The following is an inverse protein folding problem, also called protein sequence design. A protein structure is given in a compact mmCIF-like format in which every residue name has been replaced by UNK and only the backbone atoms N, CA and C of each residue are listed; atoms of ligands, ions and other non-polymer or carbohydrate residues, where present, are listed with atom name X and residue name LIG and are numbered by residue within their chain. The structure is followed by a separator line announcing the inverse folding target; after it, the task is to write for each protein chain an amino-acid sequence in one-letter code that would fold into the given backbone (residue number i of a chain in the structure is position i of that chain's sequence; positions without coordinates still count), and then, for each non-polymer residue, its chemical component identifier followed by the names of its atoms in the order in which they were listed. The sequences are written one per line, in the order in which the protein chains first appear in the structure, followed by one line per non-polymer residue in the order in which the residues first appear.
data_IF_990354859431
#
_entry.id   IF_990354859431
#
_cell.length_a   1.000
_cell.length_b   1.000
_cell.length_c   1.000
_cell.angle_alpha   90.00
_cell.angle_beta   90.00
_cell.angle_gamma   90.00
#
_symmetry.space_group_name_H-M   'P 1'
#
loop_
_entity.id
_entity.type
_entity.pdbx_description
1 polymer ?
#
# COMPACT_ATOMS: atom_id res chain seq x y z
N UNK A 1 -10.24 7.33 -80.49
CA UNK A 1 -10.27 7.03 -78.98
C UNK A 1 -9.08 6.50 -78.43
N UNK A 2 -8.82 7.10 -77.51
CA UNK A 2 -7.54 7.60 -76.70
C UNK A 2 -7.29 8.53 -76.09
N UNK A 3 -8.25 8.72 -74.53
CA UNK A 3 -7.55 10.16 -73.59
C UNK A 3 -6.47 9.00 -72.78
N UNK A 4 -5.76 10.00 -73.02
CA UNK A 4 -4.11 9.98 -72.23
C UNK A 4 -4.63 10.26 -71.11
N UNK A 5 -4.51 8.60 -69.90
CA UNK A 5 -4.28 8.27 -68.49
C UNK A 5 -3.11 9.29 -67.66
N UNK A 6 -3.08 10.50 -67.97
CA UNK A 6 -2.27 11.18 -67.00
C UNK A 6 -2.09 10.72 -65.69
N UNK A 7 -0.51 9.75 -65.69
CA UNK A 7 0.11 9.45 -64.79
C UNK A 7 0.04 10.41 -63.47
N UNK A 8 -0.71 10.51 -62.75
CA UNK A 8 -0.65 10.75 -61.24
C UNK A 8 0.34 10.58 -60.45
N UNK A 9 1.32 11.43 -60.00
CA UNK A 9 2.55 11.64 -58.94
C UNK A 9 1.91 10.73 -57.93
N UNK A 10 2.51 9.56 -57.13
CA UNK A 10 2.13 8.60 -56.00
C UNK A 10 2.14 9.91 -54.84
N UNK A 11 2.86 10.94 -54.95
CA UNK A 11 2.71 11.92 -53.19
C UNK A 11 1.21 12.29 -53.35
N UNK A 12 1.02 12.71 -54.65
CA UNK A 12 -0.59 13.12 -54.79
C UNK A 12 -1.91 11.81 -54.54
N UNK A 13 -1.78 10.75 -54.74
CA UNK A 13 -2.12 9.45 -54.12
C UNK A 13 -2.09 9.34 -53.19
N UNK A 14 -0.74 9.72 -52.08
CA UNK A 14 -0.76 9.76 -50.26
C UNK A 14 -1.41 10.82 -50.13
N UNK A 15 -1.74 12.09 -50.39
CA UNK A 15 -2.54 12.84 -49.89
C UNK A 15 -3.85 12.56 -49.69
N UNK A 16 -4.37 11.69 -50.86
CA UNK A 16 -5.65 11.23 -50.92
C UNK A 16 -6.18 9.79 -49.70
N UNK A 17 -4.62 9.50 -49.52
CA UNK A 17 -5.25 8.20 -48.62
C UNK A 17 -5.08 8.63 -47.09
N UNK A 18 -5.40 9.85 -46.98
CA UNK A 18 -6.04 10.50 -45.53
C UNK A 18 -7.25 9.81 -45.23
N UNK A 19 -7.81 8.45 -44.93
CA UNK A 19 -8.58 7.90 -44.96
C UNK A 19 -8.26 6.45 -44.13
N UNK A 20 -8.02 6.56 -42.90
CA UNK A 20 -8.30 5.55 -41.92
C UNK A 20 -8.01 3.86 -42.15
N UNK A 21 -7.02 3.57 -42.87
CA UNK A 21 -6.57 2.37 -42.91
C UNK A 21 -5.21 1.50 -42.13
N UNK A 22 -5.70 1.47 -41.12
CA UNK A 22 -4.58 0.62 -40.01
C UNK A 22 -4.70 0.59 -38.97
N UNK A 23 -5.21 1.58 -38.07
CA UNK A 23 -5.15 1.76 -36.84
C UNK A 23 -6.51 2.05 -35.72
N UNK A 24 -7.02 0.74 -35.71
CA UNK A 24 -8.27 0.38 -34.87
C UNK A 24 -7.45 0.92 -33.29
N UNK A 25 -7.51 2.31 -32.73
CA UNK A 25 -7.44 2.40 -31.16
C UNK A 25 -8.09 1.43 -30.25
N UNK A 26 -7.30 0.70 -29.98
CA UNK A 26 -7.27 -0.27 -29.13
C UNK A 26 -8.44 0.34 -28.04
N UNK A 27 -9.81 -0.73 -28.42
CA UNK A 27 -11.22 -0.40 -27.77
C UNK A 27 -11.02 0.55 -26.32
N UNK A 28 -11.91 1.20 -26.27
CA UNK A 28 -12.19 2.05 -25.15
C UNK A 28 -11.84 1.07 -23.87
N UNK A 29 -12.53 0.19 -24.58
CA UNK A 29 -12.35 -1.15 -23.15
C UNK A 29 -11.22 -1.77 -22.68
N UNK A 30 -10.30 -2.07 -23.69
CA UNK A 30 -9.13 -2.31 -23.60
C UNK A 30 -8.19 -1.40 -23.29
N UNK A 31 -8.26 0.01 -23.60
CA UNK A 31 -7.29 0.99 -22.38
C UNK A 31 -7.80 1.17 -21.06
N UNK A 32 -9.09 1.20 -20.70
CA UNK A 32 -9.49 0.76 -19.23
C UNK A 32 -8.90 -0.43 -18.66
N UNK A 33 -8.60 -1.67 -19.39
CA UNK A 33 -8.11 -3.02 -19.00
C UNK A 33 -6.71 -2.41 -18.64
N UNK A 34 -6.21 -1.87 -19.91
CA UNK A 34 -4.88 -1.96 -19.19
C UNK A 34 -4.45 -0.45 -18.12
N UNK A 35 -4.99 0.22 -18.45
CA UNK A 35 -5.19 1.43 -16.87
C UNK A 35 -5.54 0.35 -16.01
N UNK A 36 -6.51 -0.48 -15.58
CA UNK A 36 -6.65 -0.76 -14.72
C UNK A 36 -5.47 -2.37 -13.56
N UNK A 37 -5.30 -2.22 -15.00
CA UNK A 37 -3.91 -3.60 -14.53
C UNK A 37 -2.79 -3.02 -13.95
N UNK A 38 -2.62 -1.06 -14.58
CA UNK A 38 -1.66 -0.85 -13.87
C UNK A 38 -1.77 0.06 -12.54
N UNK A 39 -2.95 0.57 -12.29
CA UNK A 39 -3.25 0.63 -10.94
C UNK A 39 -3.36 -0.42 -9.96
N UNK A 40 -3.62 -1.78 -10.35
CA UNK A 40 -3.61 -2.72 -9.78
C UNK A 40 -1.97 -3.02 -9.07
N UNK A 41 -1.39 -2.98 -9.96
CA UNK A 41 -0.07 -3.03 -9.92
C UNK A 41 0.94 -1.76 -9.12
N UNK A 42 0.34 -0.42 -9.16
CA UNK A 42 1.01 0.39 -8.56
C UNK A 42 0.27 0.36 -7.01
N UNK A 43 -0.99 -0.67 -6.57
CA UNK A 43 -1.30 -0.38 -5.65
C UNK A 43 -0.12 -2.17 -4.54
N UNK A 44 -0.67 -2.29 -5.28
CA UNK A 44 0.63 -3.89 -4.64
C UNK A 44 1.96 -3.04 -4.72
N UNK A 45 2.66 -2.69 -5.30
CA UNK A 45 3.58 -1.86 -5.11
C UNK A 45 3.68 -1.18 -3.73
N UNK A 46 2.31 -0.38 -3.78
CA UNK A 46 2.71 0.60 -2.19
C UNK A 46 2.86 -0.29 -1.08
N UNK A 47 1.51 -1.37 -1.51
CA UNK A 47 1.41 -2.30 -0.33
C UNK A 47 2.21 -3.31 0.13
N UNK A 48 3.36 -3.72 -0.97
CA UNK A 48 4.46 -4.48 -0.64
C UNK A 48 5.70 -3.22 -0.03
N UNK A 49 5.60 -1.91 -0.67
CA UNK A 49 6.37 -0.80 0.57
C UNK A 49 6.06 -0.92 1.92
N UNK A 50 4.90 -0.59 2.08
CA UNK A 50 4.07 0.10 3.17
C UNK A 50 4.24 -1.62 4.29
N UNK A 51 4.48 -2.78 3.75
CA UNK A 51 4.52 -4.44 4.71
C UNK A 51 6.01 -4.28 4.94
N UNK A 52 7.15 -4.21 4.18
CA UNK A 52 8.35 -4.04 3.98
C UNK A 52 8.82 -2.76 5.06
N UNK A 53 8.23 -1.57 4.96
CA UNK A 53 8.83 -0.72 6.41
C UNK A 53 8.46 -1.23 7.52
N UNK A 54 7.65 -2.10 7.89
CA UNK A 54 7.04 -2.20 9.52
C UNK A 54 8.22 -3.75 9.70
N UNK A 55 8.35 -4.66 8.63
CA UNK A 55 9.64 -5.09 8.58
C UNK A 55 10.90 -5.42 8.49
N UNK A 56 11.26 -4.16 7.70
CA UNK A 56 12.61 -3.84 7.23
C UNK A 56 12.95 -2.86 8.66
N UNK A 57 12.58 -2.39 9.31
CA UNK A 57 12.84 -1.94 10.69
C UNK A 57 12.95 -2.97 11.63
N UNK A 58 14.43 -2.88 12.10
CA UNK A 58 14.87 -3.97 13.10
C UNK A 58 13.95 -4.33 14.18
N UNK A 59 13.09 -5.22 14.58
CA UNK A 59 12.56 -5.38 15.26
C UNK A 59 12.78 -4.89 16.97
N UNK A 60 14.23 -4.95 16.97
CA UNK A 60 15.28 -3.95 18.05
C UNK A 60 15.00 -2.90 17.72
N UNK A 61 14.86 -1.59 17.11
CA UNK A 61 15.02 -0.51 17.17
C UNK A 61 14.05 0.98 17.01
N UNK A 62 12.73 -0.03 16.75
CA UNK A 62 11.52 0.95 16.55
C UNK A 62 10.95 0.83 18.37
N UNK A 63 11.63 0.03 18.96
CA UNK A 63 10.80 -0.69 20.19
C UNK A 63 11.56 0.52 21.24
N UNK A 64 9.88 1.06 21.97
CA UNK A 64 9.80 1.89 23.05
C UNK A 64 11.47 1.62 24.41
N UNK A 65 12.53 2.26 23.78
CA UNK A 65 13.52 2.03 24.70
C UNK A 65 13.32 3.20 26.00
N UNK A 66 13.90 2.28 27.12
CA UNK A 66 13.65 3.24 28.25
C UNK A 66 15.01 3.50 28.96
N UNK A 67 15.46 4.27 29.12
CA UNK A 67 16.73 4.30 29.83
C UNK A 67 16.74 4.43 31.22
N UNK A 68 17.72 3.50 31.80
CA UNK A 68 17.53 3.94 33.56
C UNK A 68 18.13 4.91 34.04
N UNK A 69 17.55 5.75 34.20
CA UNK A 69 17.76 7.17 35.20
C UNK A 69 18.37 6.61 37.08
N UNK A 70 19.20 7.79 37.74
CA UNK A 70 19.42 7.50 39.05
C UNK A 70 18.30 6.55 39.82
N UNK A 71 19.11 5.52 40.71
CA UNK A 71 18.22 4.80 41.48
C UNK A 71 18.33 5.80 42.66
N UNK A 72 16.99 5.99 43.46
CA UNK A 72 17.06 6.48 44.98
C UNK A 72 16.60 5.16 45.96
N UNK A 73 17.23 4.83 46.95
CA UNK A 73 17.01 3.66 47.79
C UNK A 73 16.53 4.57 49.33
N UNK A 74 15.17 4.19 49.65
CA UNK A 74 14.35 4.76 50.78
C UNK A 74 15.13 4.32 51.40
N UNK A 75 14.97 2.63 51.65
CA UNK A 75 15.93 2.70 52.93
C UNK A 75 17.43 3.03 53.74
N UNK A 76 18.12 2.85 52.50
CA UNK A 76 19.51 3.44 52.75
C UNK A 76 19.41 5.15 52.65
N UNK A 77 18.59 5.90 52.20
CA UNK A 77 18.46 7.45 51.63
C UNK A 77 19.65 7.84 51.16
N UNK A 78 20.09 6.85 50.28
CA UNK A 78 21.53 7.26 49.41
C UNK A 78 20.70 7.43 47.91
N UNK A 79 21.66 8.10 46.87
CA UNK A 79 21.15 8.27 45.74
C UNK A 79 22.27 6.97 45.05
N UNK A 80 22.08 6.15 44.09
CA UNK A 80 22.80 5.73 43.31
C UNK A 80 22.20 5.58 41.77
N UNK A 81 23.84 6.06 41.26
CA UNK A 81 24.00 6.93 40.04
C UNK A 81 24.90 5.72 38.85
N UNK A 82 25.58 4.47 39.05
CA UNK A 82 26.11 3.71 39.02
C UNK A 82 25.77 3.26 37.23
N UNK A 83 24.42 2.88 37.30
CA UNK A 83 23.70 2.85 36.18
C UNK A 83 22.82 3.99 35.28
N UNK A 84 22.86 4.75 35.53
CA UNK A 84 22.46 6.11 34.85
C UNK A 84 22.85 5.56 33.19
N UNK A 85 22.09 5.90 32.36
CA UNK A 85 22.11 6.16 31.14
C UNK A 85 22.46 4.54 30.42
N UNK A 86 22.23 3.74 31.30
CA UNK A 86 21.77 1.92 30.90
C UNK A 86 20.61 2.19 30.13
N UNK A 87 20.72 0.91 29.19
CA UNK A 87 19.71 0.63 28.38
C UNK A 87 18.78 -0.56 29.36
N UNK A 88 17.68 0.26 29.48
CA UNK A 88 17.28 -1.36 30.66
C UNK A 88 16.36 -1.99 29.61
N UNK A 89 16.47 -3.35 30.09
CA UNK A 89 16.07 -4.36 29.34
C UNK A 89 15.36 -5.33 30.23
N UNK A 90 14.40 -4.79 30.36
CA UNK A 90 13.47 -5.89 31.33
C UNK A 90 13.58 -7.19 30.95
N UNK A 91 14.12 -7.78 31.74
CA UNK A 91 14.28 -9.70 31.86
C UNK A 91 12.84 -10.10 32.11
N UNK A 92 12.46 -11.30 30.74
CA UNK A 92 11.16 -11.62 31.02
C UNK A 92 11.04 -12.96 32.44
N UNK A 93 10.24 -13.04 33.34
CA UNK A 93 10.24 -13.67 34.33
C UNK A 93 9.63 -14.88 34.02
N UNK A 94 9.16 -15.02 32.76
CA UNK A 94 7.54 -16.14 32.01
C UNK A 94 8.55 -17.68 31.35
N UNK A 95 8.95 -18.46 31.67
CA UNK A 95 9.29 -19.60 31.06
C UNK A 95 9.48 -19.74 29.59
N UNK A 96 10.87 -19.58 28.92
CA UNK A 96 10.86 -19.68 27.73
C UNK A 96 9.64 -20.45 26.70
N UNK A 97 9.24 -21.60 27.33
CA UNK A 97 8.27 -22.49 26.38
C UNK A 97 7.14 -21.15 26.99
N UNK A 98 6.74 -21.01 27.39
CA UNK A 98 5.32 -20.26 27.51
C UNK A 98 5.47 -19.41 26.82
N UNK A 99 6.68 -18.24 25.89
CA UNK A 99 6.90 -17.28 25.47
C UNK A 99 6.62 -17.66 23.65
N UNK A 100 6.99 -19.40 23.47
CA UNK A 100 7.04 -19.62 22.29
C UNK A 100 5.42 -19.97 22.23
N UNK A 101 4.63 -20.75 22.75
CA UNK A 101 3.77 -20.77 23.01
C UNK A 101 2.10 -19.52 23.03
N UNK A 102 2.61 -18.39 23.09
CA UNK A 102 1.86 -17.04 23.41
C UNK A 102 2.40 -16.46 21.60
N UNK A 103 3.73 -16.68 20.92
CA UNK A 103 4.19 -16.33 19.51
C UNK A 103 3.04 -17.03 18.54
N UNK A 104 3.77 -18.58 19.01
CA UNK A 104 2.89 -19.40 17.74
C UNK A 104 1.23 -19.21 17.90
N UNK A 105 0.47 -18.82 18.94
CA UNK A 105 -0.71 -18.62 19.00
C UNK A 105 -1.16 -17.04 18.38
N UNK A 106 0.00 -15.91 18.30
CA UNK A 106 -0.65 -14.64 17.61
C UNK A 106 -0.08 -15.39 16.05
N UNK A 107 1.05 -15.70 15.89
CA UNK A 107 0.90 -15.86 14.40
C UNK A 107 -0.12 -17.02 13.81
N UNK A 108 -0.78 -17.86 14.82
CA UNK A 108 -2.33 -18.64 14.44
C UNK A 108 -3.00 -17.88 14.25
N UNK A 109 -3.35 -17.01 15.16
CA UNK A 109 -4.41 -15.77 14.87
C UNK A 109 -4.05 -14.91 14.01
N UNK A 110 -3.26 -14.85 13.63
CA UNK A 110 -2.87 -13.66 12.42
C UNK A 110 -3.53 -14.51 11.18
N UNK A 111 -2.76 -15.37 10.78
CA UNK A 111 -3.21 -16.73 9.95
C UNK A 111 -5.05 -16.15 9.77
N UNK A 112 -4.85 -16.78 10.75
CA UNK A 112 -7.03 -17.16 10.73
C UNK A 112 -7.87 -15.73 10.20
N UNK A 113 -6.77 -14.67 10.07
CA UNK A 113 -7.69 -13.71 10.13
C UNK A 113 -7.19 -13.35 8.55
N UNK A 114 -6.06 -13.79 7.66
CA UNK A 114 -5.62 -13.41 6.63
C UNK A 114 -6.31 -14.34 5.46
N UNK A 115 -6.95 -15.30 6.12
CA UNK A 115 -7.90 -16.40 5.46
C UNK A 115 -9.24 -15.92 5.22
N UNK A 116 -9.68 -15.25 6.14
CA UNK A 116 -10.44 -14.34 5.83
C UNK A 116 -10.69 -13.49 5.27
N UNK A 117 -10.81 -13.45 3.68
CA UNK A 117 -10.99 -12.32 2.96
C UNK A 117 -12.07 -11.42 3.76
N UNK A 118 -12.60 -10.11 4.01
CA UNK A 118 -13.78 -9.05 4.20
C UNK A 118 -14.55 -9.86 3.78
N UNK A 119 -15.47 -10.27 3.90
CA UNK A 119 -16.76 -10.19 3.11
C UNK A 119 -16.95 -8.76 2.43
N UNK A 120 -16.92 -9.02 1.11
CA UNK A 120 -17.49 -7.89 0.43
C UNK A 120 -19.01 -7.41 0.98
N UNK A 121 -18.64 -6.15 1.07
CA UNK A 121 -20.53 -5.33 1.57
C UNK A 121 -20.84 -5.06 0.27
N UNK A 122 -21.28 -6.48 -0.06
CA UNK A 122 -22.51 -6.30 -1.07
C UNK A 122 -23.63 -6.05 -1.70
N UNK A 123 -24.29 -5.43 0.12
CA UNK A 123 -25.42 -5.20 -0.07
C UNK A 123 -25.87 -3.32 0.44
N UNK A 124 -26.06 -3.13 -0.93
CA UNK A 124 -26.32 -1.99 -1.53
C UNK A 124 -27.27 -1.55 -0.36
N UNK A 125 -27.05 -1.30 1.13
CA UNK A 125 -27.73 0.40 1.42
C UNK A 125 -27.91 1.32 1.09
N UNK A 126 -28.94 2.41 0.49
CA UNK A 126 -28.55 3.42 -0.25
C UNK A 126 -28.31 4.47 0.67
N UNK A 127 -26.60 4.74 0.22
CA UNK A 127 -25.93 5.74 1.46
C UNK A 127 -26.56 7.30 0.47
N UNK A 128 -27.17 8.17 1.72
CA UNK A 128 -27.23 9.07 1.50
C UNK A 128 -25.88 9.78 1.35
N UNK A 129 -25.38 10.71 0.26
CA UNK A 129 -23.89 11.30 -0.27
C UNK A 129 -23.15 11.13 0.35
N UNK A 130 -22.13 10.59 0.64
CA UNK A 130 -20.80 10.51 1.72
C UNK A 130 -20.31 11.88 1.70
N UNK A 131 -19.55 11.96 3.30
CA UNK A 131 -19.01 13.12 3.41
C UNK A 131 -18.36 14.18 2.11
N UNK A 132 -17.39 12.85 1.69
CA UNK A 132 -16.86 13.27 0.35
C UNK A 132 -17.22 14.01 -1.30
N UNK A 133 -18.33 13.56 -1.27
CA UNK A 133 -19.49 13.83 -2.06
C UNK A 133 -19.87 15.30 -1.83
N UNK A 134 -20.77 15.65 -0.73
CA UNK A 134 -20.98 16.90 -0.07
C UNK A 134 -19.73 17.99 0.00
N UNK A 135 -18.40 17.69 0.15
CA UNK A 135 -17.52 18.54 0.47
C UNK A 135 -17.09 19.12 -1.50
N UNK A 136 -17.01 18.01 -2.46
CA UNK A 136 -17.18 18.27 -3.55
C UNK A 136 -18.21 19.12 -4.38
N UNK A 137 -19.39 18.83 -4.10
CA UNK A 137 -20.42 19.67 -4.32
C UNK A 137 -20.12 21.36 -3.53
N UNK A 138 -19.74 21.37 -2.31
CA UNK A 138 -19.46 22.51 -1.71
C UNK A 138 -18.47 23.33 -2.33
N UNK A 139 -17.59 22.63 -3.08
CA UNK A 139 -16.17 23.32 -4.08
C UNK A 139 -16.63 23.75 -5.38
N UNK A 140 -17.43 23.91 -6.03
CA UNK A 140 -18.31 23.54 -7.48
C UNK A 140 -19.63 24.87 -7.39
N UNK A 141 -19.71 25.16 -6.04
CA UNK A 141 -20.53 26.21 -5.64
C UNK A 141 -20.00 27.74 -5.34
#
# INVERSE_FOLDING_TARGET
MGDKIKNIPEQKLKAFSIGTMGKRSLSKKELEEQRKKEEERAAAHVFEEFVATFQESPISSSSKVWVKAGTYDAGARKEDTKDKGKLYKPQSRIPSSELIASTERAQFYAKLISDKKPERLGKKKQHTKSNLEAFKEELRQ
#
